data_IF_199671625684
#
_entry.id   IF_199671625684
#
_cell.length_a   1.000
_cell.length_b   1.000
_cell.length_c   1.000
_cell.angle_alpha   90.00
_cell.angle_beta   90.00
_cell.angle_gamma   90.00
#
_symmetry.space_group_name_H-M   'P 1'
#
loop_
_entity.id
_entity.type
_entity.pdbx_description
1 polymer ?
2 non-polymer ?
3 non-polymer ?
4 water ?
#
# COMPACT_ATOMS: atom_id res chain seq x y z
N UNK A 1 2.66 26.41 -14.53
CA UNK A 1 1.61 26.20 -13.53
C UNK A 1 2.01 25.31 -12.38
N UNK A 2 3.31 25.11 -12.18
CA UNK A 2 3.81 24.31 -11.06
C UNK A 2 3.90 25.17 -9.80
N UNK A 3 3.05 24.88 -8.82
CA UNK A 3 3.06 25.52 -7.51
C UNK A 3 4.05 24.81 -6.59
N UNK A 4 4.83 25.57 -5.83
CA UNK A 4 5.79 25.04 -4.86
C UNK A 4 5.24 25.27 -3.46
N UNK A 5 5.19 24.21 -2.64
CA UNK A 5 4.66 24.33 -1.29
C UNK A 5 5.81 24.45 -0.30
N UNK A 6 5.55 24.95 0.94
CA UNK A 6 6.66 25.11 1.90
C UNK A 6 7.45 23.85 2.13
N UNK A 7 6.82 22.68 2.03
CA UNK A 7 7.54 21.43 2.26
C UNK A 7 8.51 21.11 1.14
N UNK A 8 8.41 21.78 -0.01
CA UNK A 8 9.20 21.40 -1.16
C UNK A 8 8.42 20.57 -2.16
N UNK A 9 7.26 20.07 -1.73
CA UNK A 9 6.36 19.35 -2.64
C UNK A 9 5.93 20.33 -3.72
N UNK A 10 5.88 19.85 -4.94
CA UNK A 10 5.39 20.66 -6.03
C UNK A 10 4.24 19.93 -6.70
N UNK A 11 3.32 20.70 -7.26
CA UNK A 11 2.16 20.10 -7.87
C UNK A 11 1.66 20.98 -9.01
N UNK A 12 0.93 20.34 -9.91
CA UNK A 12 0.25 20.98 -11.02
C UNK A 12 -1.18 20.49 -11.04
N UNK A 13 -2.13 21.41 -10.98
CA UNK A 13 -3.54 21.04 -11.06
C UNK A 13 -3.88 20.77 -12.51
N UNK A 14 -4.26 19.53 -12.82
CA UNK A 14 -4.71 19.21 -14.18
C UNK A 14 -6.17 19.58 -14.34
N UNK A 15 -6.99 19.18 -13.38
CA UNK A 15 -8.39 19.50 -13.36
C UNK A 15 -8.81 19.57 -11.91
N UNK A 16 -9.52 20.63 -11.55
CA UNK A 16 -9.97 20.84 -10.18
C UNK A 16 -11.38 20.31 -9.96
N UNK A 17 -11.64 19.82 -8.75
CA UNK A 17 -12.90 19.23 -8.40
C UNK A 17 -13.66 20.11 -7.42
N UNK A 18 -14.90 19.72 -7.15
CA UNK A 18 -15.77 20.48 -6.27
C UNK A 18 -16.09 19.76 -4.97
N UNK A 19 -15.59 18.55 -4.76
CA UNK A 19 -15.93 17.82 -3.55
C UNK A 19 -15.08 18.28 -2.37
N UNK A 20 -15.30 17.66 -1.22
CA UNK A 20 -14.58 18.03 0.00
C UNK A 20 -13.13 17.55 -0.08
N UNK A 21 -12.26 18.19 0.72
CA UNK A 21 -10.85 17.84 0.87
C UNK A 21 -10.68 16.85 2.03
N UNK A 22 -9.90 15.78 1.88
CA UNK A 22 -9.74 14.84 2.98
C UNK A 22 -8.84 15.38 4.09
N UNK A 23 -9.11 14.92 5.31
CA UNK A 23 -8.19 15.04 6.41
C UNK A 23 -7.45 13.72 6.60
N UNK A 24 -6.51 13.69 7.56
CA UNK A 24 -5.62 12.51 7.71
C UNK A 24 -6.37 11.28 8.25
N UNK A 25 -7.45 11.48 8.99
CA UNK A 25 -8.17 10.28 9.42
C UNK A 25 -9.07 9.72 8.33
N UNK A 26 -9.25 10.48 7.25
CA UNK A 26 -10.20 10.11 6.20
C UNK A 26 -9.68 8.95 5.37
N UNK A 27 -10.64 8.26 4.76
CA UNK A 27 -10.36 7.22 3.79
C UNK A 27 -10.64 7.80 2.42
N UNK A 28 -9.78 7.47 1.47
CA UNK A 28 -9.72 8.13 0.19
C UNK A 28 -9.72 7.05 -0.90
N UNK A 29 -10.46 7.31 -1.97
CA UNK A 29 -10.46 6.47 -3.16
C UNK A 29 -9.81 7.27 -4.28
N UNK A 30 -8.82 6.68 -4.94
CA UNK A 30 -7.97 7.35 -5.92
C UNK A 30 -7.60 6.39 -7.04
N UNK A 31 -7.13 6.99 -8.12
CA UNK A 31 -6.42 6.28 -9.18
C UNK A 31 -5.16 7.10 -9.41
N UNK A 32 -4.03 6.41 -9.67
CA UNK A 32 -2.77 7.13 -9.81
C UNK A 32 -1.81 6.36 -10.72
N UNK A 33 -0.80 7.08 -11.17
CA UNK A 33 0.37 6.51 -11.82
C UNK A 33 1.61 7.16 -11.22
N UNK A 34 2.58 6.34 -10.82
CA UNK A 34 3.84 6.82 -10.28
C UNK A 34 5.01 6.57 -11.22
N UNK A 35 5.88 7.57 -11.38
CA UNK A 35 6.98 7.46 -12.33
C UNK A 35 8.25 8.12 -11.77
N UNK A 36 9.40 7.69 -12.32
CA UNK A 36 10.67 8.32 -11.95
C UNK A 36 10.94 9.41 -12.99
N UNK A 37 12.02 10.15 -12.85
CA UNK A 37 12.28 11.27 -13.80
C UNK A 37 12.66 10.70 -15.17
N UNK A 38 13.13 9.45 -15.20
CA UNK A 38 13.49 8.78 -16.48
C UNK A 38 12.22 8.34 -17.19
N UNK A 39 11.11 8.29 -16.47
CA UNK A 39 9.85 7.91 -17.07
C UNK A 39 9.37 6.52 -16.75
N UNK A 40 10.17 5.71 -16.06
CA UNK A 40 9.75 4.38 -15.64
C UNK A 40 8.57 4.48 -14.68
N UNK A 41 7.47 3.83 -15.04
CA UNK A 41 6.29 3.73 -14.16
C UNK A 41 6.54 2.64 -13.13
N UNK A 42 6.38 2.96 -11.85
CA UNK A 42 6.69 1.97 -10.79
C UNK A 42 5.42 1.26 -10.29
N UNK A 43 4.30 1.97 -10.17
CA UNK A 43 3.02 1.31 -9.80
C UNK A 43 1.89 2.12 -10.42
N UNK A 44 0.76 1.46 -10.66
CA UNK A 44 -0.34 2.20 -11.25
C UNK A 44 -1.61 1.50 -10.87
N UNK A 45 -2.70 2.27 -10.77
CA UNK A 45 -3.99 1.63 -10.65
C UNK A 45 -4.46 1.06 -11.97
N UNK A 46 -3.87 1.48 -13.10
CA UNK A 46 -4.22 0.84 -14.37
C UNK A 46 -3.74 -0.61 -14.39
N UNK A 47 -2.60 -0.89 -13.77
CA UNK A 47 -2.08 -2.25 -13.77
C UNK A 47 -3.00 -3.19 -13.02
N UNK A 48 -3.69 -2.69 -12.00
CA UNK A 48 -4.55 -3.51 -11.17
C UNK A 48 -6.00 -3.53 -11.67
N UNK A 49 -6.39 -2.59 -12.52
CA UNK A 49 -7.74 -2.58 -13.03
C UNK A 49 -8.72 -1.76 -12.22
N UNK A 50 -8.46 -1.53 -10.95
CA UNK A 50 -9.38 -0.94 -9.99
C UNK A 50 -8.79 0.27 -9.28
N UNK A 51 -9.64 1.18 -8.77
CA UNK A 51 -9.14 2.27 -7.92
C UNK A 51 -8.57 1.74 -6.62
N UNK A 52 -7.82 2.60 -5.94
CA UNK A 52 -7.18 2.26 -4.67
C UNK A 52 -7.85 3.03 -3.54
N UNK A 53 -8.10 2.33 -2.42
CA UNK A 53 -8.72 2.87 -1.21
C UNK A 53 -7.81 2.69 0.01
N UNK A 54 -7.49 3.78 0.68
CA UNK A 54 -6.60 3.76 1.82
C UNK A 54 -6.94 4.92 2.74
N UNK A 55 -6.40 4.85 3.96
CA UNK A 55 -6.47 5.96 4.90
C UNK A 55 -5.40 6.98 4.56
N UNK A 56 -5.79 8.27 4.55
CA UNK A 56 -4.87 9.33 4.13
C UNK A 56 -3.58 9.28 4.95
N UNK A 57 -3.64 8.82 6.21
CA UNK A 57 -2.46 8.79 7.06
C UNK A 57 -1.49 7.66 6.71
N UNK A 58 -1.91 6.67 5.94
CA UNK A 58 -1.03 5.53 5.68
C UNK A 58 -0.16 5.71 4.44
N UNK A 59 -0.21 6.87 3.79
CA UNK A 59 0.56 7.08 2.56
C UNK A 59 1.78 7.95 2.86
N UNK A 60 2.72 8.00 1.91
CA UNK A 60 3.96 8.77 2.09
C UNK A 60 3.63 10.24 2.30
N UNK A 61 4.48 10.99 3.02
CA UNK A 61 4.14 12.39 3.34
C UNK A 61 3.87 13.27 2.12
N UNK A 62 4.46 12.99 0.96
CA UNK A 62 4.17 13.83 -0.20
C UNK A 62 2.71 13.72 -0.61
N UNK A 63 2.13 12.54 -0.46
CA UNK A 63 0.71 12.35 -0.73
C UNK A 63 -0.16 12.94 0.39
N UNK A 64 0.20 12.69 1.67
CA UNK A 64 -0.64 13.24 2.76
C UNK A 64 -0.69 14.76 2.69
N UNK A 65 0.41 15.39 2.24
CA UNK A 65 0.43 16.83 2.06
C UNK A 65 -0.46 17.26 0.87
N UNK A 66 -0.35 16.57 -0.28
CA UNK A 66 -1.17 16.94 -1.43
C UNK A 66 -2.66 16.67 -1.20
N UNK A 67 -2.98 15.50 -0.64
CA UNK A 67 -4.37 15.07 -0.56
C UNK A 67 -5.20 16.04 0.25
N UNK A 68 -4.62 16.57 1.33
CA UNK A 68 -5.35 17.48 2.20
C UNK A 68 -5.68 18.79 1.51
N UNK A 69 -5.08 19.06 0.36
CA UNK A 69 -5.40 20.22 -0.45
C UNK A 69 -6.27 19.89 -1.66
N UNK A 70 -6.49 18.60 -1.97
CA UNK A 70 -7.20 18.24 -3.20
C UNK A 70 -8.68 18.11 -2.94
N UNK A 71 -9.54 18.91 -3.57
CA UNK A 71 -10.98 18.64 -3.50
C UNK A 71 -11.28 17.34 -4.20
N UNK A 72 -12.25 16.59 -3.66
CA UNK A 72 -12.66 15.35 -4.29
C UNK A 72 -13.10 15.61 -5.73
N UNK A 73 -12.71 14.70 -6.63
CA UNK A 73 -12.94 14.89 -8.05
C UNK A 73 -11.76 15.45 -8.82
N UNK A 74 -10.76 15.99 -8.11
CA UNK A 74 -9.61 16.65 -8.72
C UNK A 74 -8.63 15.63 -9.30
N UNK A 75 -7.87 16.09 -10.29
CA UNK A 75 -6.71 15.39 -10.85
C UNK A 75 -5.51 16.35 -10.79
N UNK A 76 -4.51 15.99 -10.00
CA UNK A 76 -3.28 16.75 -9.85
C UNK A 76 -2.10 15.87 -10.28
N UNK A 77 -1.02 16.54 -10.63
CA UNK A 77 0.28 15.91 -10.77
C UNK A 77 1.14 16.47 -9.66
N UNK A 78 1.72 15.60 -8.82
CA UNK A 78 2.63 16.07 -7.77
C UNK A 78 4.04 15.54 -8.05
N UNK A 79 5.04 16.34 -7.65
CA UNK A 79 6.48 16.09 -7.84
C UNK A 79 7.12 16.07 -6.46
N UNK A 80 7.41 14.87 -5.97
CA UNK A 80 7.66 14.61 -4.55
C UNK A 80 9.16 14.56 -4.32
N UNK A 81 9.73 15.41 -3.48
CA UNK A 81 11.13 15.23 -3.11
C UNK A 81 11.28 13.93 -2.33
N UNK A 82 12.48 13.34 -2.44
CA UNK A 82 12.76 12.05 -1.82
C UNK A 82 12.47 12.06 -0.33
N UNK A 83 12.72 13.20 0.35
CA UNK A 83 12.44 13.29 1.78
C UNK A 83 10.97 13.17 2.11
N UNK A 84 10.08 13.55 1.18
CA UNK A 84 8.64 13.39 1.28
C UNK A 84 8.18 12.10 0.64
N UNK A 85 9.11 11.21 0.34
CA UNK A 85 8.76 9.90 -0.24
C UNK A 85 9.45 8.77 0.53
N UNK A 86 10.52 8.19 -0.02
CA UNK A 86 11.18 7.03 0.62
C UNK A 86 12.56 7.42 1.15
N UNK A 87 13.03 8.63 0.87
CA UNK A 87 14.24 9.10 1.51
C UNK A 87 15.49 8.35 1.06
N UNK A 88 16.47 8.25 1.95
CA UNK A 88 17.73 7.57 1.57
C UNK A 88 17.60 6.06 1.46
N UNK A 89 16.42 5.55 1.74
CA UNK A 89 16.22 4.09 1.65
C UNK A 89 15.82 3.69 0.24
N UNK A 90 16.34 2.57 -0.25
CA UNK A 90 15.89 2.04 -1.56
C UNK A 90 14.71 1.12 -1.25
N UNK A 91 13.57 1.31 -1.93
CA UNK A 91 12.35 0.53 -1.58
C UNK A 91 12.03 -0.50 -2.68
N UNK A 92 12.03 -1.79 -2.32
CA UNK A 92 11.76 -2.89 -3.28
C UNK A 92 11.28 -2.46 -4.65
N UNK A 93 12.21 -1.99 -5.49
CA UNK A 93 11.85 -1.59 -6.86
C UNK A 93 12.97 -0.80 -7.52
N UNK A 94 12.75 -0.23 -8.72
CA UNK A 94 13.75 0.61 -9.36
C UNK A 94 13.91 1.88 -8.52
N UNK A 95 13.00 2.07 -7.55
CA UNK A 95 13.11 3.23 -6.64
C UNK A 95 14.36 2.98 -5.79
N UNK A 96 15.38 3.81 -6.00
CA UNK A 96 16.62 3.66 -5.23
C UNK A 96 16.75 4.72 -4.16
N UNK A 97 17.97 5.08 -3.76
CA UNK A 97 18.18 6.05 -2.70
C UNK A 97 17.91 7.49 -3.15
N UNK A 98 17.24 8.26 -2.29
CA UNK A 98 16.98 9.67 -2.55
C UNK A 98 16.36 9.88 -3.95
N UNK A 99 15.26 9.16 -4.17
CA UNK A 99 14.58 9.14 -5.47
C UNK A 99 13.47 10.17 -5.51
N UNK A 100 13.48 11.01 -6.56
CA UNK A 100 12.35 11.89 -6.83
C UNK A 100 11.24 11.08 -7.50
N UNK A 101 10.00 11.30 -7.06
CA UNK A 101 8.86 10.57 -7.56
C UNK A 101 7.84 11.53 -8.14
N UNK A 102 7.30 11.16 -9.30
CA UNK A 102 6.23 11.92 -9.93
C UNK A 102 4.97 11.06 -9.91
N UNK A 103 3.87 11.62 -9.38
CA UNK A 103 2.57 10.95 -9.33
C UNK A 103 1.51 11.81 -10.01
N UNK A 104 0.75 11.16 -10.89
CA UNK A 104 -0.45 11.82 -11.44
C UNK A 104 -1.57 11.21 -10.60
N UNK A 105 -2.20 12.02 -9.76
CA UNK A 105 -3.21 11.44 -8.82
C UNK A 105 -4.60 11.93 -9.18
N UNK A 106 -5.55 11.01 -9.23
CA UNK A 106 -6.95 11.43 -9.43
C UNK A 106 -7.71 11.04 -8.16
N UNK A 107 -8.13 12.03 -7.39
CA UNK A 107 -8.91 11.79 -6.18
C UNK A 107 -10.39 11.58 -6.56
N UNK A 108 -10.91 10.39 -6.31
CA UNK A 108 -12.29 10.08 -6.70
C UNK A 108 -13.28 10.45 -5.61
N UNK A 109 -13.06 9.93 -4.41
CA UNK A 109 -14.03 10.07 -3.35
C UNK A 109 -13.32 10.10 -2.00
N UNK A 110 -13.97 10.78 -1.07
CA UNK A 110 -13.50 10.97 0.29
C UNK A 110 -14.59 10.43 1.21
N UNK A 111 -14.19 9.65 2.21
CA UNK A 111 -15.10 9.07 3.18
C UNK A 111 -14.56 9.40 4.56
N UNK A 112 -15.42 9.86 5.48
CA UNK A 112 -14.92 10.30 6.77
C UNK A 112 -14.93 9.10 7.71
N UNK A 113 -14.17 9.19 8.80
CA UNK A 113 -14.04 8.00 9.66
C UNK A 113 -14.55 8.29 11.06
N UNK B 1 1.49 -27.60 11.85
CA UNK B 1 2.39 -27.43 10.73
C UNK B 1 1.93 -26.46 9.65
N UNK B 2 2.57 -26.51 8.48
CA UNK B 2 2.23 -25.61 7.39
C UNK B 2 0.95 -26.13 6.74
N UNK B 3 -0.14 -25.41 6.93
CA UNK B 3 -1.45 -25.78 6.38
C UNK B 3 -1.54 -25.33 4.92
N UNK B 4 -2.09 -26.20 4.08
CA UNK B 4 -2.26 -25.90 2.66
C UNK B 4 -3.74 -25.70 2.37
N UNK B 5 -4.07 -24.58 1.70
CA UNK B 5 -5.43 -24.20 1.35
C UNK B 5 -5.70 -24.47 -0.12
N UNK B 6 -6.97 -24.63 -0.51
CA UNK B 6 -7.28 -24.87 -1.93
C UNK B 6 -6.69 -23.85 -2.91
N UNK B 7 -6.47 -22.59 -2.47
CA UNK B 7 -5.96 -21.55 -3.36
C UNK B 7 -4.48 -21.72 -3.71
N UNK B 8 -3.74 -22.49 -2.92
CA UNK B 8 -2.30 -22.55 -3.01
C UNK B 8 -1.63 -21.78 -1.90
N UNK B 9 -2.38 -20.89 -1.25
CA UNK B 9 -1.87 -20.20 -0.07
C UNK B 9 -1.52 -21.22 1.00
N UNK B 10 -0.40 -20.98 1.67
CA UNK B 10 0.01 -21.78 2.79
C UNK B 10 0.30 -20.85 3.95
N UNK B 11 0.08 -21.37 5.15
CA UNK B 11 0.32 -20.57 6.34
C UNK B 11 0.78 -21.49 7.46
N UNK B 12 1.50 -20.90 8.40
CA UNK B 12 1.95 -21.55 9.61
C UNK B 12 1.60 -20.61 10.77
N UNK B 13 0.88 -21.13 11.75
CA UNK B 13 0.53 -20.33 12.92
C UNK B 13 1.76 -20.23 13.80
N UNK B 14 2.27 -19.01 13.97
CA UNK B 14 3.35 -18.80 14.91
C UNK B 14 2.79 -18.63 16.31
N UNK B 15 1.71 -17.85 16.43
CA UNK B 15 1.03 -17.64 17.70
C UNK B 15 -0.45 -17.44 17.40
N UNK B 16 -1.29 -18.07 18.20
CA UNK B 16 -2.73 -17.96 18.00
C UNK B 16 -3.30 -16.83 18.85
N UNK B 17 -4.37 -16.23 18.34
CA UNK B 17 -5.06 -15.15 18.99
C UNK B 17 -6.45 -15.61 19.40
N UNK B 18 -7.14 -14.71 20.11
CA UNK B 18 -8.48 -14.99 20.58
C UNK B 18 -9.52 -14.16 19.85
N UNK B 19 -9.08 -13.20 19.04
CA UNK B 19 -9.92 -12.13 18.58
C UNK B 19 -10.81 -12.46 17.41
N UNK B 20 -11.51 -11.43 16.96
CA UNK B 20 -12.41 -11.54 15.82
C UNK B 20 -11.59 -11.64 14.54
N UNK B 21 -12.15 -12.29 13.55
CA UNK B 21 -11.57 -12.39 12.23
C UNK B 21 -12.15 -11.29 11.34
N UNK B 22 -11.32 -10.58 10.58
CA UNK B 22 -11.85 -9.52 9.72
C UNK B 22 -12.60 -10.07 8.52
N UNK B 23 -13.55 -9.26 8.03
CA UNK B 23 -14.22 -9.53 6.77
C UNK B 23 -13.64 -8.72 5.62
N UNK B 24 -14.20 -8.97 4.42
CA UNK B 24 -13.64 -8.42 3.19
C UNK B 24 -13.71 -6.90 3.16
N UNK B 25 -14.75 -6.32 3.76
CA UNK B 25 -14.95 -4.88 3.87
C UNK B 25 -14.24 -4.27 5.07
N UNK B 26 -13.78 -5.10 6.02
CA UNK B 26 -13.23 -4.60 7.27
C UNK B 26 -11.83 -4.01 7.08
N UNK B 27 -11.46 -3.15 8.03
CA UNK B 27 -10.15 -2.54 8.12
C UNK B 27 -9.29 -3.21 9.19
N UNK B 28 -7.99 -3.35 8.92
CA UNK B 28 -7.10 -4.13 9.74
C UNK B 28 -5.83 -3.33 10.02
N UNK B 29 -5.32 -3.44 11.25
CA UNK B 29 -4.05 -2.87 11.64
C UNK B 29 -3.07 -4.01 11.94
N UNK B 30 -1.88 -3.97 11.35
CA UNK B 30 -0.98 -5.11 11.41
C UNK B 30 0.46 -4.67 11.54
N UNK B 31 1.30 -5.65 11.85
CA UNK B 31 2.75 -5.56 11.79
C UNK B 31 3.20 -6.69 10.87
N UNK B 32 4.10 -6.38 9.94
CA UNK B 32 4.49 -7.39 8.97
C UNK B 32 5.94 -7.21 8.54
N UNK B 33 6.50 -8.30 8.04
CA UNK B 33 7.78 -8.32 7.32
C UNK B 33 7.59 -9.23 6.12
N UNK B 34 7.90 -8.73 4.93
CA UNK B 34 7.81 -9.48 3.70
C UNK B 34 9.18 -9.78 3.11
N UNK B 35 9.36 -11.02 2.63
CA UNK B 35 10.65 -11.48 2.11
C UNK B 35 10.45 -12.44 0.95
N UNK B 36 11.50 -12.61 0.15
CA UNK B 36 11.53 -13.59 -0.93
C UNK B 36 12.13 -14.90 -0.42
N UNK B 37 12.15 -15.93 -1.28
CA UNK B 37 12.64 -17.23 -0.84
C UNK B 37 14.15 -17.23 -0.58
N UNK B 38 14.92 -16.35 -1.24
CA UNK B 38 16.32 -16.17 -0.90
C UNK B 38 16.51 -15.48 0.45
N UNK B 39 15.47 -14.81 0.95
CA UNK B 39 15.57 -14.11 2.22
C UNK B 39 15.67 -12.61 2.14
N UNK B 40 15.73 -12.03 0.93
CA UNK B 40 15.69 -10.58 0.78
C UNK B 40 14.39 -10.00 1.32
N UNK B 41 14.48 -9.11 2.30
CA UNK B 41 13.31 -8.40 2.80
C UNK B 41 12.96 -7.25 1.86
N UNK B 42 11.71 -7.21 1.38
CA UNK B 42 11.33 -6.13 0.49
C UNK B 42 10.58 -4.98 1.15
N UNK B 43 9.90 -5.29 2.26
CA UNK B 43 9.15 -4.26 3.03
C UNK B 43 8.91 -4.79 4.43
N UNK B 44 8.79 -3.88 5.39
CA UNK B 44 8.58 -4.25 6.77
C UNK B 44 7.87 -3.09 7.44
N UNK B 45 7.06 -3.40 8.47
CA UNK B 45 6.52 -2.32 9.30
C UNK B 45 7.59 -1.77 10.23
N UNK B 46 8.67 -2.52 10.48
CA UNK B 46 9.76 -2.02 11.31
C UNK B 46 10.58 -0.97 10.56
N UNK B 47 10.68 -1.05 9.24
CA UNK B 47 11.42 -0.02 8.50
C UNK B 47 10.74 1.34 8.61
N UNK B 48 9.44 1.31 8.91
CA UNK B 48 8.67 2.56 9.10
C UNK B 48 8.60 2.84 10.60
N UNK B 49 8.60 1.78 11.41
CA UNK B 49 8.58 1.95 12.88
C UNK B 49 7.16 1.98 13.40
N UNK B 50 6.20 2.06 12.49
CA UNK B 50 4.78 2.19 12.92
C UNK B 50 3.98 1.07 12.26
N UNK B 51 2.85 0.62 12.85
CA UNK B 51 2.00 -0.37 12.20
C UNK B 51 1.31 0.15 10.93
N UNK B 52 0.78 -0.76 10.11
CA UNK B 52 0.10 -0.42 8.89
C UNK B 52 -1.38 -0.76 9.03
N UNK B 53 -2.22 0.11 8.49
CA UNK B 53 -3.67 -0.07 8.51
C UNK B 53 -4.17 -0.16 7.08
N UNK B 54 -4.99 -1.18 6.81
CA UNK B 54 -5.48 -1.37 5.46
C UNK B 54 -6.91 -1.86 5.50
N UNK B 55 -7.56 -1.74 4.36
CA UNK B 55 -8.81 -2.43 4.09
C UNK B 55 -8.46 -3.82 3.56
N UNK B 56 -9.11 -4.86 4.10
CA UNK B 56 -8.75 -6.23 3.76
C UNK B 56 -8.86 -6.48 2.26
N UNK B 57 -9.79 -5.79 1.60
CA UNK B 57 -10.03 -5.91 0.17
C UNK B 57 -8.98 -5.21 -0.68
N UNK B 58 -8.14 -4.37 -0.11
CA UNK B 58 -7.21 -3.55 -0.86
C UNK B 58 -5.81 -4.14 -0.93
N UNK B 59 -5.59 -5.33 -0.36
CA UNK B 59 -4.29 -5.97 -0.31
C UNK B 59 -4.29 -7.11 -1.35
N UNK B 60 -3.11 -7.70 -1.57
CA UNK B 60 -2.95 -8.79 -2.53
C UNK B 60 -3.83 -9.96 -2.12
N UNK B 61 -4.31 -10.77 -3.09
CA UNK B 61 -5.26 -11.85 -2.77
C UNK B 61 -4.80 -12.85 -1.71
N UNK B 62 -3.49 -13.11 -1.58
CA UNK B 62 -3.03 -14.03 -0.54
C UNK B 62 -3.28 -13.48 0.86
N UNK B 63 -3.13 -12.17 1.03
CA UNK B 63 -3.39 -11.52 2.30
C UNK B 63 -4.88 -11.40 2.56
N UNK B 64 -5.65 -11.06 1.53
CA UNK B 64 -7.08 -10.91 1.69
C UNK B 64 -7.68 -12.19 2.22
N UNK B 65 -7.21 -13.32 1.72
CA UNK B 65 -7.69 -14.61 2.19
C UNK B 65 -7.17 -14.93 3.58
N UNK B 66 -5.86 -14.74 3.80
CA UNK B 66 -5.25 -15.11 5.06
C UNK B 66 -5.80 -14.28 6.21
N UNK B 67 -6.01 -12.98 5.99
CA UNK B 67 -6.45 -12.09 7.07
C UNK B 67 -7.81 -12.51 7.62
N UNK B 68 -8.71 -12.91 6.73
CA UNK B 68 -10.07 -13.30 7.10
C UNK B 68 -10.12 -14.60 7.89
N UNK B 69 -9.01 -15.37 7.93
CA UNK B 69 -8.90 -16.59 8.71
C UNK B 69 -8.09 -16.37 9.98
N UNK B 70 -7.50 -15.18 10.13
CA UNK B 70 -6.62 -14.86 11.26
C UNK B 70 -7.45 -14.26 12.38
N UNK B 71 -7.52 -14.86 13.55
CA UNK B 71 -8.08 -14.15 14.71
C UNK B 71 -7.17 -12.99 15.10
N UNK B 72 -7.78 -11.87 15.50
CA UNK B 72 -6.96 -10.74 15.93
C UNK B 72 -6.10 -11.19 17.10
N UNK B 73 -4.85 -10.76 17.10
CA UNK B 73 -3.85 -11.22 18.03
C UNK B 73 -2.97 -12.32 17.46
N UNK B 74 -3.41 -12.99 16.39
CA UNK B 74 -2.65 -14.11 15.85
C UNK B 74 -1.40 -13.64 15.12
N UNK B 75 -0.39 -14.49 15.14
CA UNK B 75 0.80 -14.28 14.34
C UNK B 75 0.95 -15.50 13.43
N UNK B 76 0.80 -15.26 12.13
CA UNK B 76 0.94 -16.29 11.14
C UNK B 76 2.13 -15.94 10.25
N UNK B 77 2.65 -16.97 9.61
CA UNK B 77 3.56 -16.81 8.48
C UNK B 77 2.83 -17.39 7.29
N UNK B 78 2.65 -16.59 6.26
CA UNK B 78 1.96 -17.05 5.05
C UNK B 78 2.97 -17.13 3.91
N UNK B 79 2.75 -18.10 3.03
CA UNK B 79 3.60 -18.38 1.88
C UNK B 79 2.73 -18.27 0.65
N UNK B 80 2.86 -17.15 -0.06
CA UNK B 80 1.89 -16.75 -1.07
C UNK B 80 2.47 -17.11 -2.43
N UNK B 81 1.78 -17.96 -3.22
CA UNK B 81 2.22 -18.17 -4.61
C UNK B 81 2.01 -16.91 -5.42
N UNK B 82 2.81 -16.75 -6.47
CA UNK B 82 2.72 -15.52 -7.30
C UNK B 82 1.26 -15.25 -7.66
N UNK B 83 0.52 -16.29 -8.04
CA UNK B 83 -0.89 -16.13 -8.43
C UNK B 83 -1.67 -15.36 -7.37
N UNK B 84 -1.34 -15.55 -6.10
CA UNK B 84 -2.11 -14.91 -5.01
C UNK B 84 -1.38 -13.64 -4.57
N UNK B 85 -0.34 -13.27 -5.32
CA UNK B 85 0.45 -12.07 -5.01
C UNK B 85 0.45 -11.15 -6.22
N UNK B 86 1.62 -10.89 -6.79
CA UNK B 86 1.70 -9.97 -7.93
C UNK B 86 1.85 -10.71 -9.26
N UNK B 87 1.86 -12.05 -9.24
CA UNK B 87 1.77 -12.85 -10.44
C UNK B 87 2.89 -12.70 -11.44
N UNK B 88 2.56 -12.94 -12.71
CA UNK B 88 3.57 -12.88 -13.77
C UNK B 88 3.94 -11.47 -14.17
N UNK B 89 3.36 -10.48 -13.47
CA UNK B 89 3.49 -9.10 -13.90
C UNK B 89 4.76 -8.41 -13.43
N UNK B 90 5.36 -8.81 -12.30
CA UNK B 90 6.66 -8.27 -11.87
C UNK B 90 6.43 -6.85 -11.37
N UNK B 91 7.15 -6.41 -10.35
CA UNK B 91 6.90 -5.06 -9.85
C UNK B 91 7.90 -4.10 -10.47
N UNK B 92 8.66 -4.56 -11.47
CA UNK B 92 9.65 -3.71 -12.09
C UNK B 92 10.91 -3.59 -11.27
N UNK B 93 10.97 -4.34 -10.16
CA UNK B 93 12.12 -4.27 -9.25
C UNK B 93 12.37 -5.61 -8.57
N UNK B 94 13.04 -5.64 -7.40
CA UNK B 94 13.37 -6.89 -6.71
C UNK B 94 12.36 -8.05 -6.82
N UNK B 95 11.06 -7.76 -6.67
CA UNK B 95 10.09 -8.87 -6.63
C UNK B 95 10.28 -9.74 -7.87
N UNK B 96 10.17 -9.14 -9.04
CA UNK B 96 10.36 -9.83 -10.28
C UNK B 96 9.20 -10.75 -10.62
N UNK B 97 9.32 -11.46 -11.74
CA UNK B 97 8.16 -12.18 -12.28
C UNK B 97 7.92 -13.51 -11.59
N UNK B 98 6.64 -13.80 -11.38
CA UNK B 98 6.15 -15.06 -10.80
C UNK B 98 6.93 -15.45 -9.53
N UNK B 99 6.98 -14.51 -8.59
CA UNK B 99 7.77 -14.67 -7.38
C UNK B 99 6.87 -15.10 -6.22
N UNK B 100 7.32 -16.11 -5.47
CA UNK B 100 6.67 -16.50 -4.22
C UNK B 100 7.11 -15.56 -3.10
N UNK B 101 6.16 -15.16 -2.25
CA UNK B 101 6.41 -14.21 -1.17
C UNK B 101 6.07 -14.85 0.16
N UNK B 102 6.93 -14.60 1.15
CA UNK B 102 6.73 -15.04 2.53
C UNK B 102 6.51 -13.81 3.40
N UNK B 103 5.41 -13.82 4.16
CA UNK B 103 5.04 -12.72 5.04
C UNK B 103 4.93 -13.22 6.48
N UNK B 104 5.58 -12.54 7.41
CA UNK B 104 5.25 -12.73 8.82
C UNK B 104 4.27 -11.63 9.22
N UNK B 105 3.03 -11.99 9.47
CA UNK B 105 1.96 -11.03 9.72
C UNK B 105 1.56 -11.12 11.18
N UNK B 106 1.39 -9.95 11.82
CA UNK B 106 0.88 -9.92 13.21
C UNK B 106 -0.38 -9.07 13.25
N UNK B 107 -1.56 -9.72 13.29
CA UNK B 107 -2.84 -9.04 13.29
C UNK B 107 -3.02 -8.41 14.67
N UNK B 108 -2.99 -7.08 14.72
CA UNK B 108 -3.12 -6.37 15.98
C UNK B 108 -4.58 -6.04 16.29
N UNK B 109 -5.29 -5.39 15.36
CA UNK B 109 -6.62 -4.86 15.61
C UNK B 109 -7.47 -5.00 14.35
N UNK B 110 -8.79 -5.10 14.56
CA UNK B 110 -9.75 -5.25 13.48
C UNK B 110 -10.81 -4.15 13.59
N UNK B 111 -11.09 -3.47 12.47
CA UNK B 111 -12.09 -2.37 12.46
C UNK B 111 -13.25 -2.77 11.55
N UNK B 112 -14.48 -2.43 11.95
CA UNK B 112 -15.66 -2.90 11.19
C UNK B 112 -16.13 -1.90 10.13
N UNK B 113 -17.30 -2.15 9.55
CA UNK B 113 -17.82 -1.32 8.42
C UNK B 113 -16.87 -1.48 7.23
X LIG C 1 15.60 7.24 -12.14
X LIG C 1 15.83 8.50 -12.72
X LIG C 1 16.63 6.94 -11.11
X LIG C 1 17.10 8.17 -10.53
X LIG C 1 18.00 7.99 -9.45
X LIG C 1 18.65 6.65 -9.53
X LIG C 1 17.86 5.66 -8.89
X LIG D 1 -5.44 6.95 -17.38
X LIG D 1 -6.37 7.11 -18.43
X LIG D 1 -5.96 6.05 -16.30
X LIG D 1 -6.93 6.71 -15.49
X LIG D 1 -6.84 8.14 -15.48
X LIG D 1 -7.46 8.64 -14.21
X LIG D 1 -7.71 10.05 -14.26
X LIG E 1 -13.87 11.61 -11.14
X LIG E 1 -14.68 10.58 -10.60
X LIG E 1 -13.94 9.26 -10.60
X LIG E 1 -13.48 8.90 -11.98
X LIG E 1 -12.74 10.05 -12.58
X LIG E 1 -13.58 11.30 -12.50
X LIG E 1 -12.66 7.66 -11.98
X LIG E 1 -12.52 7.01 -13.34
X LIG E 1 -10.87 7.09 -13.97
X LIG E 1 -10.58 5.81 -14.53
X LIG E 1 -10.87 8.14 -14.96
X LIG E 1 -10.04 7.41 -12.85
X LIG F 1 -1.09 -7.95 20.11
X LIG F 1 -2.38 -7.43 20.43
X LIG F 1 -0.32 -6.94 19.32
X LIG F 1 1.05 -7.25 19.41
X LIG F 1 1.87 -6.09 19.31
X LIG F 1 3.23 -6.48 18.79
X LIG F 1 3.99 -5.35 18.39
X LIG G 1 13.47 -14.58 -10.12
X LIG G 1 12.69 -14.30 -11.28
X LIG G 1 12.66 -14.37 -8.87
X LIG G 1 13.50 -14.36 -7.73
X LIG G 1 13.84 -15.66 -7.32
X LIG G 1 14.19 -15.68 -5.87
X LIG G 1 14.82 -16.91 -5.51
#
# INVERSE_FOLDING_TARGET
GVVVLPSGLQYKVINSGNGVKPGKSDTVTVEYTGRLIDGTVFDSTEKTGKPATFQVSQVIPGWTEALQLMPAGSTWEIYVPSGLAYGPRSVGGPIGPNETLIFKIHLISVKKS
GVVVLPSGLQYKVINSGNGVKPGKSDTVTVEYTGRLIDGTVFDSTEKTGKPATFQVSQVIPGWTEALQLMPAGSTWEIYVPSGLAYGPRSVGGPIGPNETLIFKIHLISVKKS
PEG C1 O1 C2 O2 C3 C4 O4
PEG C1 O1 C2 O2 C3 C4 O4
MES O1 C2 C3 N4 C5 C6 C7 C8 S O1S O2S O3S
PEG C1 O1 C2 O2 C3 C4 O4
PEG C1 O1 C2 O2 C3 C4 O4
#
